data_IF_263965943802
#
_entry.id   IF_263965943802
#
_cell.length_a   1.000
_cell.length_b   1.000
_cell.length_c   1.000
_cell.angle_alpha   90.00
_cell.angle_beta   90.00
_cell.angle_gamma   90.00
#
_symmetry.space_group_name_H-M   'P 1'
#
loop_
_entity.id
_entity.type
_entity.pdbx_description
1 polymer ?
#
# COMPACT_ATOMS: atom_id res chain seq x y z
N UNK A 1 -1.31 -20.21 10.47
CA UNK A 1 -2.37 -19.21 10.05
C UNK A 1 -2.06 -18.43 8.90
N UNK A 2 -2.58 -18.86 7.94
CA UNK A 2 -2.79 -17.99 6.54
C UNK A 2 -2.95 -16.70 6.67
N UNK A 3 -2.20 -16.05 6.07
CA UNK A 3 -2.44 -13.98 6.21
C UNK A 3 -2.13 -13.73 4.73
N UNK A 4 -3.10 -12.86 4.60
CA UNK A 4 -2.82 -12.33 2.96
C UNK A 4 -2.25 -10.67 2.83
N UNK A 5 -1.33 -10.75 1.97
CA UNK A 5 -0.66 -9.52 1.54
C UNK A 5 -0.90 -8.91 0.65
N UNK A 6 -1.60 -8.20 0.24
CA UNK A 6 -1.69 -7.02 -0.33
C UNK A 6 -0.74 -5.81 -1.06
N UNK A 7 -0.31 -6.01 -2.03
CA UNK A 7 1.13 -5.46 -2.65
C UNK A 7 0.36 -4.02 -2.91
N UNK A 8 1.24 -2.97 -2.53
CA UNK A 8 0.70 -1.29 -3.16
C UNK A 8 1.62 -1.30 -4.51
N UNK A 9 2.77 -1.63 -3.99
CA UNK A 9 3.69 -1.55 -5.83
C UNK A 9 4.33 -2.44 -5.96
N UNK A 10 4.65 -2.43 -7.49
CA UNK A 10 5.24 -3.64 -7.92
C UNK A 10 6.26 -3.93 -7.69
N UNK A 11 6.49 -5.25 -7.50
CA UNK A 11 7.91 -5.98 -6.45
C UNK A 11 8.20 -7.18 -7.47
N UNK A 12 9.62 -7.52 -7.75
CA UNK A 12 9.91 -8.07 -8.89
C UNK A 12 9.54 -9.64 -9.42
N UNK A 13 8.82 -9.70 -8.26
CA UNK A 13 7.82 -10.94 -8.83
C UNK A 13 6.34 -10.81 -9.14
N UNK A 14 5.57 -9.62 -8.63
CA UNK A 14 4.41 -9.30 -8.70
C UNK A 14 4.30 -7.70 -8.69
N UNK A 15 3.10 -7.77 -10.01
CA UNK A 15 2.67 -6.34 -9.99
C UNK A 15 1.79 -6.03 -9.11
N UNK A 16 1.35 -4.39 -8.88
CA UNK A 16 0.93 -3.88 -8.23
C UNK A 16 -0.44 -4.22 -8.18
N UNK A 17 -1.15 -4.32 -6.53
CA UNK A 17 -2.41 -4.92 -6.26
C UNK A 17 -2.28 -5.84 -6.10
N UNK A 18 -1.25 -7.17 -6.21
CA UNK A 18 -1.35 -8.31 -6.09
C UNK A 18 -1.82 -8.45 -4.48
N UNK A 19 -2.10 -9.95 -4.63
CA UNK A 19 -2.40 -10.39 -3.35
C UNK A 19 -1.70 -11.74 -2.86
N UNK A 20 -0.65 -12.13 -2.33
CA UNK A 20 0.33 -13.01 -1.76
C UNK A 20 -0.14 -13.80 -0.44
N UNK A 21 -0.57 -14.85 -0.59
CA UNK A 21 -0.96 -15.82 0.81
C UNK A 21 0.43 -16.08 1.32
N UNK A 22 0.91 -15.99 1.98
CA UNK A 22 1.70 -16.76 3.26
C UNK A 22 1.28 -17.48 4.80
N UNK A 23 2.06 -18.60 5.06
CA UNK A 23 1.61 -18.78 5.95
C UNK A 23 2.62 -18.47 7.37
N UNK A 24 2.37 -17.73 8.39
CA UNK A 24 2.53 -17.50 9.55
C UNK A 24 2.16 -17.98 10.90
N UNK A 25 2.96 -17.81 11.76
CA UNK A 25 2.25 -18.61 13.42
C UNK A 25 2.02 -17.14 13.84
N UNK A 26 1.22 -17.33 14.85
CA UNK A 26 0.91 -16.09 15.82
C UNK A 26 1.63 -15.06 15.81
N UNK A 27 2.85 -15.79 16.77
CA UNK A 27 3.75 -15.23 17.50
C UNK A 27 5.42 -14.79 16.50
N UNK A 28 5.02 -14.78 14.98
CA UNK A 28 5.76 -14.83 14.20
C UNK A 28 6.41 -13.52 14.18
N UNK A 29 8.05 -13.23 14.51
CA UNK A 29 8.41 -12.14 15.01
C UNK A 29 8.74 -11.15 13.42
N UNK A 30 8.35 -10.04 13.33
CA UNK A 30 8.56 -9.16 12.38
C UNK A 30 10.13 -9.67 11.10
N UNK A 31 10.91 -9.79 11.75
CA UNK A 31 12.02 -10.05 10.90
C UNK A 31 11.90 -11.36 9.81
N UNK A 32 11.24 -12.33 10.38
CA UNK A 32 10.57 -13.58 10.13
C UNK A 32 9.51 -13.30 8.59
N UNK A 33 8.58 -12.79 9.46
CA UNK A 33 7.78 -12.29 8.35
C UNK A 33 8.49 -11.66 6.92
N UNK A 34 9.12 -10.73 6.91
CA UNK A 34 9.70 -9.89 6.35
C UNK A 34 10.87 -11.23 5.30
N UNK A 35 12.01 -11.81 6.01
CA UNK A 35 12.59 -12.48 5.14
C UNK A 35 11.42 -13.94 4.43
N UNK A 36 10.46 -14.17 4.85
CA UNK A 36 9.71 -14.97 4.25
C UNK A 36 8.88 -14.24 3.17
N UNK A 37 8.32 -12.97 3.29
CA UNK A 37 7.89 -12.27 2.17
C UNK A 37 8.73 -11.57 1.01
N UNK A 38 10.16 -11.29 1.30
CA UNK A 38 11.66 -11.37 0.39
C UNK A 38 11.51 -12.60 0.01
N UNK A 39 11.42 -13.35 0.56
CA UNK A 39 11.97 -14.80 -0.42
C UNK A 39 10.07 -14.94 -1.41
N UNK A 40 9.29 -14.83 -0.90
CA UNK A 40 7.77 -15.15 -1.38
C UNK A 40 7.78 -13.70 -2.93
N UNK A 41 8.19 -12.46 -2.61
CA UNK A 41 7.91 -11.29 -3.32
C UNK A 41 8.90 -11.23 -4.03
N UNK A 42 10.39 -11.29 -3.77
CA UNK A 42 11.52 -11.09 -4.54
C UNK A 42 12.15 -9.40 -3.79
N UNK A 43 11.31 -8.83 -2.83
CA UNK A 43 11.26 -7.62 -2.33
C UNK A 43 12.40 -7.82 -1.56
N UNK A 44 13.62 -7.18 -1.43
CA UNK A 44 14.57 -7.46 -0.45
C UNK A 44 14.05 -6.66 0.68
N UNK A 45 14.66 -7.36 2.16
CA UNK A 45 14.27 -6.94 3.60
C UNK A 45 14.22 -5.58 3.83
N UNK A 46 15.17 -4.83 3.36
CA UNK A 46 15.37 -3.53 3.30
C UNK A 46 14.70 -2.97 3.30
N UNK A 47 14.22 -3.07 2.00
CA UNK A 47 13.02 -2.19 1.24
C UNK A 47 11.71 -2.45 1.39
N UNK A 48 10.95 -3.60 2.04
CA UNK A 48 9.80 -3.94 2.91
C UNK A 48 9.55 -2.61 3.71
N UNK A 49 8.64 -2.06 3.61
CA UNK A 49 7.36 -1.61 4.66
C UNK A 49 6.43 -2.73 4.65
N UNK A 50 6.12 -2.99 5.92
CA UNK A 50 4.73 -3.67 6.14
C UNK A 50 4.05 -3.06 7.42
N UNK A 51 2.77 -2.99 6.89
CA UNK A 51 1.65 -2.71 7.64
C UNK A 51 0.63 -3.54 7.80
N UNK A 52 -0.43 -3.32 9.09
CA UNK A 52 -1.54 -4.32 9.12
C UNK A 52 -2.87 -3.77 8.48
N UNK A 53 -3.34 -4.41 7.60
CA UNK A 53 -4.25 -3.46 7.52
C UNK A 53 -6.22 -4.48 7.68
N UNK A 54 -5.50 -4.97 9.18
CA UNK A 54 -6.62 -5.06 9.72
C UNK A 54 -6.67 -6.81 9.92
N UNK A 55 -7.70 -7.46 10.65
CA UNK A 55 -7.74 -8.50 11.46
C UNK A 55 -6.79 -9.22 9.84
N UNK A 56 -6.08 -10.59 10.04
CA UNK A 56 -5.52 -11.14 9.16
C UNK A 56 -4.87 -10.84 7.56
N UNK A 57 -4.92 -9.42 7.20
CA UNK A 57 -4.39 -8.66 6.39
C UNK A 57 -3.57 -7.69 6.75
N UNK A 58 -2.40 -8.26 5.68
CA UNK A 58 -1.30 -7.47 6.00
C UNK A 58 -0.70 -6.47 4.46
N UNK A 59 -0.06 -5.35 4.26
CA UNK A 59 0.25 -4.73 3.10
C UNK A 59 1.53 -4.57 2.71
N UNK A 60 2.52 -4.65 2.05
CA UNK A 60 3.60 -4.51 1.40
C UNK A 60 4.06 -3.38 0.21
N UNK A 61 4.81 -2.38 0.61
CA UNK A 61 4.96 -1.34 0.09
C UNK A 61 6.78 -1.51 -0.18
N UNK A 62 7.24 -1.54 -1.31
CA UNK A 62 8.82 -1.27 -1.83
C UNK A 62 8.71 0.33 -1.24
N UNK A 63 9.92 0.83 -0.08
CA UNK A 63 10.17 2.04 -0.05
C UNK A 63 10.78 2.71 -0.87
N UNK A 64 11.53 1.97 -1.99
CA UNK A 64 11.73 2.79 -3.43
C UNK A 64 11.10 3.42 -3.82
N UNK A 65 9.90 2.79 -3.81
CA UNK A 65 8.80 3.83 -5.07
C UNK A 65 8.58 5.10 -4.59
N UNK A 66 7.92 6.07 -5.31
CA UNK A 66 7.38 7.33 -5.05
C UNK A 66 6.26 7.34 -4.43
N UNK A 67 5.64 6.31 -3.87
CA UNK A 67 4.22 6.11 -3.35
C UNK A 67 4.44 6.12 -1.65
N UNK A 68 3.66 7.41 -0.97
CA UNK A 68 4.13 7.30 0.96
C UNK A 68 2.73 6.56 1.02
N UNK A 69 2.94 6.18 2.20
CA UNK A 69 2.00 5.31 3.12
C UNK A 69 1.55 6.22 4.31
N UNK A 70 0.28 6.55 3.99
CA UNK A 70 -0.04 7.46 5.51
C UNK A 70 -1.39 6.76 6.46
N UNK A 71 -1.41 6.62 7.66
CA UNK A 71 -2.38 6.13 8.82
C UNK A 71 -2.74 6.86 9.40
N UNK A 72 -4.24 7.32 8.66
CA UNK A 72 -5.35 7.21 9.58
C UNK A 72 -6.17 6.75 10.56
N UNK A 73 -5.89 7.39 11.90
CA UNK A 73 -6.26 6.37 13.42
C UNK A 73 -7.31 6.24 13.66
N UNK A 74 -8.66 5.85 12.58
CA UNK A 74 -9.44 4.95 12.58
C UNK A 74 -9.26 3.71 13.73
N UNK A 75 -10.49 3.50 14.12
CA UNK A 75 -10.30 2.22 15.41
C UNK A 75 -10.04 0.67 14.01
N UNK A 76 -10.32 0.49 13.20
CA UNK A 76 -10.55 -0.34 12.26
C UNK A 76 -8.58 -0.16 11.13
N UNK A 77 -7.87 0.36 11.77
CA UNK A 77 -6.32 0.48 11.16
C UNK A 77 -6.19 0.61 9.74
N UNK A 78 -6.98 1.96 9.22
CA UNK A 78 -6.69 2.11 7.78
C UNK A 78 -5.50 2.44 7.38
N UNK A 79 -5.12 2.25 6.77
CA UNK A 79 -3.38 2.39 5.61
C UNK A 79 -4.13 3.18 4.17
N UNK A 80 -3.54 4.11 3.68
CA UNK A 80 -3.95 4.77 2.21
C UNK A 80 -2.71 4.92 1.95
N UNK A 81 -2.59 4.47 0.61
CA UNK A 81 -1.41 4.93 -0.26
C UNK A 81 -1.61 6.46 -0.75
N UNK A 82 -0.77 7.06 -0.66
CA UNK A 82 -0.52 8.55 -1.22
C UNK A 82 0.61 8.68 -2.34
N UNK A 83 0.69 10.19 -3.13
CA UNK A 83 1.62 9.94 -3.98
C UNK A 83 2.53 11.06 -3.18
N UNK A 84 3.17 11.02 -3.45
CA UNK A 84 4.55 12.05 -3.01
C UNK A 84 3.79 13.97 -2.72
N UNK A 85 4.24 14.62 -2.40
CA UNK A 85 3.46 16.28 -2.38
C UNK A 85 4.00 16.95 -3.65
N UNK A 86 4.87 16.11 -4.11
CA UNK A 86 5.45 16.98 -5.52
C UNK A 86 4.56 16.59 -6.60
N UNK A 87 3.71 15.71 -6.41
CA UNK A 87 2.95 14.82 -7.60
C UNK A 87 1.90 14.86 -7.25
N UNK A 88 1.15 15.42 -5.98
CA UNK A 88 -0.15 15.32 -5.50
C UNK A 88 -0.78 16.26 -6.55
N UNK A 89 -2.37 15.84 -6.94
CA UNK A 89 -3.19 16.48 -8.13
C UNK A 89 -3.50 17.99 -7.39
N UNK A 90 -2.66 18.88 -8.22
CA UNK A 90 -3.14 20.08 -7.93
C UNK A 90 -4.73 20.21 -8.24
N UNK A 91 -5.97 20.34 -7.08
CA UNK A 91 -7.24 20.69 -7.98
C UNK A 91 -7.61 21.59 -8.71
N UNK A 92 -7.68 21.42 -10.18
CA UNK A 92 -8.53 21.54 -11.16
C UNK A 92 -9.33 22.35 -10.91
N UNK A 93 -9.35 23.33 -10.43
CA UNK A 93 -10.53 24.69 -9.99
C UNK A 93 -11.21 24.53 -11.14
N UNK A 94 -12.52 23.62 -11.17
CA UNK A 94 -13.53 23.98 -11.75
C UNK A 94 -13.81 25.01 -12.42
N UNK A 95 -13.31 25.24 -14.11
CA UNK A 95 -13.70 26.51 -14.64
C UNK A 95 -15.08 26.39 -15.03
N UNK A 96 -15.53 27.61 -14.10
CA UNK A 96 -16.81 28.05 -14.32
C UNK A 96 -17.31 27.61 -15.76
N UNK A 97 -18.49 27.18 -15.84
CA UNK A 97 -19.43 26.55 -16.99
C UNK A 97 -20.15 28.15 -17.32
N UNK A 98 -19.22 28.88 -18.13
CA UNK A 98 -20.45 29.91 -18.30
C UNK A 98 -21.83 29.31 -19.31
N UNK A 99 -22.75 29.85 -18.78
CA UNK A 99 -24.11 30.02 -19.12
C UNK A 99 -24.14 31.03 -20.31
N UNK A 100 -24.62 31.19 -21.45
CA UNK A 100 -26.05 31.78 -22.00
C UNK A 100 -27.40 30.63 -22.55
N UNK A 101 -27.87 31.51 -21.79
CA UNK A 101 -29.69 30.93 -22.34
C UNK A 101 -30.15 32.06 -22.82
N UNK A 102 -30.56 32.46 -23.25
CA UNK A 102 -31.41 33.79 -23.86
C UNK A 102 -32.84 32.79 -24.45
N UNK A 103 -33.48 33.63 -24.02
CA UNK A 103 -34.65 33.04 -24.71
C UNK A 103 -35.86 34.59 -25.21
#
# INVERSE_FOLDING_TARGET
MQVKVKLLTPTPKFPAGSEVTVELEADTPMHVVKTQLAAATGLEVRYQRVMLAGIGAMVLLDKRSNIGASYCGSTNNLYFATLPSSEAPTERKAAAAAAPSAH
#
